data_IF_966493890738
#
_entry.id   IF_966493890738
#
_cell.length_a   1.000
_cell.length_b   1.000
_cell.length_c   1.000
_cell.angle_alpha   90.00
_cell.angle_beta   90.00
_cell.angle_gamma   90.00
#
_symmetry.space_group_name_H-M   'P 1'
#
loop_
_entity.id
_entity.type
_entity.pdbx_description
1 polymer ?
#
# COMPACT_ATOMS: atom_id res chain seq x y z
N UNK A 1 -28.17 2.39 -3.53
CA UNK A 1 -26.83 3.07 -3.93
C UNK A 1 -25.84 2.51 -2.51
N UNK A 2 -24.74 2.49 -3.04
CA UNK A 2 -23.85 1.95 -1.68
C UNK A 2 -23.39 2.97 -0.57
N UNK A 3 -23.37 2.72 0.16
CA UNK A 3 -23.39 3.88 1.47
C UNK A 3 -21.94 4.68 1.36
N UNK A 4 -20.65 4.51 0.78
CA UNK A 4 -19.62 4.38 0.27
C UNK A 4 -18.91 4.40 -0.88
N UNK A 5 -18.66 5.05 -1.77
CA UNK A 5 -17.64 5.02 -3.02
C UNK A 5 -16.11 5.23 -2.91
N UNK A 6 -15.54 3.87 -2.99
CA UNK A 6 -13.94 3.99 -3.03
C UNK A 6 -12.80 3.23 -4.38
N UNK A 7 -12.31 4.46 -4.37
CA UNK A 7 -11.34 4.32 -5.78
C UNK A 7 -9.66 3.39 -5.15
N UNK A 8 -9.46 2.91 -6.23
CA UNK A 8 -8.50 1.54 -5.98
C UNK A 8 -8.06 1.31 -6.95
N UNK A 9 -6.54 0.95 -6.76
CA UNK A 9 -5.81 0.28 -8.00
C UNK A 9 -6.36 -1.39 -8.10
N UNK A 10 -6.59 -1.58 -9.59
CA UNK A 10 -6.69 -3.16 -9.58
C UNK A 10 -5.98 -4.07 -9.47
N UNK A 11 -4.59 -3.99 -8.93
CA UNK A 11 -3.38 -4.89 -8.73
C UNK A 11 -3.69 -6.04 -7.84
N UNK A 12 -2.80 -6.73 -7.97
CA UNK A 12 -3.12 -7.84 -6.94
C UNK A 12 -2.52 -7.97 -5.61
N UNK A 13 -2.02 -6.83 -5.27
CA UNK A 13 -1.87 -6.49 -3.88
C UNK A 13 -3.08 -5.58 -3.01
N UNK A 14 -3.83 -5.15 -3.76
CA UNK A 14 -5.02 -4.90 -3.51
C UNK A 14 -6.23 -5.48 -3.16
N UNK A 15 -6.58 -6.76 -4.13
CA UNK A 15 -7.37 -7.53 -3.82
C UNK A 15 -7.79 -7.81 -2.18
N UNK A 16 -7.06 -8.25 -1.42
CA UNK A 16 -7.60 -8.68 0.20
C UNK A 16 -8.30 -7.41 0.34
N UNK A 17 -8.22 -6.21 0.58
CA UNK A 17 -9.02 -5.04 0.42
C UNK A 17 -10.47 -4.87 0.17
N UNK A 18 -10.67 -5.41 -1.10
CA UNK A 18 -11.64 -5.13 -2.18
C UNK A 18 -12.22 -6.14 -2.37
N UNK A 19 -11.63 -7.35 -2.94
CA UNK A 19 -12.27 -8.38 -3.72
C UNK A 19 -13.90 -8.96 -2.40
N UNK A 20 -13.88 -9.09 -1.47
CA UNK A 20 -15.29 -8.67 -1.19
C UNK A 20 -16.29 -7.99 -1.51
N UNK A 21 -16.52 -6.80 -2.01
CA UNK A 21 -16.89 -6.08 -2.29
C UNK A 21 -17.24 -6.23 -4.41
N UNK A 22 -16.51 -7.00 -4.60
CA UNK A 22 -17.17 -7.25 -6.11
C UNK A 22 -18.42 -7.77 -6.08
N UNK A 23 -18.72 -8.27 -4.87
CA UNK A 23 -20.69 -8.67 -4.76
C UNK A 23 -21.50 -7.45 -4.95
N UNK A 24 -22.71 -7.45 -4.97
CA UNK A 24 -23.49 -6.26 -4.56
C UNK A 24 -23.52 -6.46 -3.53
N UNK A 25 -23.73 -5.06 -2.89
CA UNK A 25 -23.34 -4.70 -1.80
C UNK A 25 -24.24 -3.90 -1.22
N UNK A 26 -24.80 -3.37 -0.16
CA UNK A 26 -24.93 -1.86 0.24
C UNK A 26 -24.02 -0.71 0.83
N UNK A 27 -22.86 -1.63 1.09
CA UNK A 27 -21.61 -0.99 1.59
C UNK A 27 -21.22 -0.25 0.87
N UNK A 28 -19.93 -0.42 0.09
CA UNK A 28 -18.99 -0.43 -0.86
C UNK A 28 -19.23 -0.54 -2.04
N UNK A 29 -19.16 0.57 -3.10
CA UNK A 29 -19.06 0.41 -4.30
C UNK A 29 -17.20 1.05 -4.54
N UNK A 30 -16.73 -0.11 -5.35
CA UNK A 30 -15.22 0.00 -5.60
C UNK A 30 -15.14 0.46 -6.84
N UNK A 31 -14.51 1.91 -7.17
CA UNK A 31 -14.30 2.57 -8.19
C UNK A 31 -12.79 2.27 -8.32
N UNK A 32 -12.44 1.05 -10.33
CA UNK A 32 -11.31 1.26 -10.04
C UNK A 32 -10.76 2.06 -11.21
N UNK A 33 -9.64 2.59 -10.76
CA UNK A 33 -8.90 3.69 -11.80
C UNK A 33 -7.09 3.34 -11.47
N UNK A 34 -6.71 4.17 -12.45
CA UNK A 34 -4.72 3.59 -12.40
C UNK A 34 -4.71 5.20 -11.10
N UNK A 35 -3.14 4.76 -10.35
CA UNK A 35 -2.84 5.36 -9.33
C UNK A 35 -2.88 6.86 -9.21
N UNK A 36 -2.85 7.72 -10.79
CA UNK A 36 -2.49 9.27 -11.44
C UNK A 36 -3.74 9.75 -10.93
N UNK A 37 -5.10 8.78 -11.25
CA UNK A 37 -6.31 9.44 -11.26
C UNK A 37 -7.42 9.96 -10.40
N UNK A 38 -6.79 8.44 -9.21
CA UNK A 38 -7.38 8.34 -7.90
C UNK A 38 -7.79 9.49 -6.97
N UNK A 39 -6.42 10.19 -7.18
CA UNK A 39 -6.60 11.67 -6.33
C UNK A 39 -7.87 12.81 -6.64
N UNK A 40 -7.66 12.56 -8.19
CA UNK A 40 -8.65 13.47 -9.09
C UNK A 40 -10.10 13.18 -8.73
N UNK A 41 -10.50 11.41 -8.71
CA UNK A 41 -11.50 11.23 -7.84
C UNK A 41 -12.08 11.43 -6.78
N UNK A 42 -11.09 11.85 -5.97
CA UNK A 42 -11.06 12.14 -4.57
C UNK A 42 -11.65 13.62 -4.43
N UNK A 43 -10.75 14.90 -4.83
CA UNK A 43 -11.17 16.01 -5.21
C UNK A 43 -12.12 16.36 -5.49
N UNK A 44 -12.53 15.93 -6.70
CA UNK A 44 -14.20 16.14 -7.21
C UNK A 44 -15.14 15.54 -6.89
N UNK A 45 -15.25 14.71 -5.56
CA UNK A 45 -16.08 14.14 -4.96
C UNK A 45 -16.57 12.92 -5.36
N UNK A 46 -16.41 12.20 -6.10
CA UNK A 46 -16.99 11.00 -7.23
C UNK A 46 -16.57 9.49 -5.99
N UNK A 47 -15.40 10.01 -5.24
CA UNK A 47 -14.99 8.56 -4.33
C UNK A 47 -15.25 9.60 -2.91
N UNK A 48 -14.95 8.62 -1.87
CA UNK A 48 -15.04 9.55 -0.08
C UNK A 48 -13.78 8.47 0.33
N UNK A 49 -13.08 7.91 -0.65
CA UNK A 49 -11.75 7.53 0.01
C UNK A 49 -11.12 6.91 -1.35
N UNK A 50 -9.65 6.48 -1.31
CA UNK A 50 -8.85 6.43 -2.09
C UNK A 50 -7.31 5.71 -1.63
N UNK A 51 -7.24 3.79 -2.34
CA UNK A 51 -6.50 3.33 -2.09
C UNK A 51 -5.06 3.90 -2.92
N UNK A 52 -3.82 4.27 -2.36
CA UNK A 52 -3.02 5.57 -3.18
C UNK A 52 -1.83 5.38 -2.46
N UNK A 53 -0.84 5.55 -3.15
CA UNK A 53 0.65 5.51 -2.65
C UNK A 53 0.87 6.15 -1.19
N UNK A 54 1.41 6.01 -0.46
CA UNK A 54 1.63 6.55 1.02
C UNK A 54 2.30 7.89 0.97
N UNK A 55 3.25 7.66 -0.03
CA UNK A 55 3.79 9.64 -0.17
C UNK A 55 2.82 10.64 -0.03
N UNK A 56 1.34 10.46 -0.67
CA UNK A 56 0.32 11.33 -0.88
C UNK A 56 -0.15 11.78 0.36
N UNK A 57 -0.09 10.97 1.77
CA UNK A 57 -0.59 11.65 2.87
C UNK A 57 0.56 12.58 3.40
N UNK A 58 2.15 12.37 3.21
CA UNK A 58 3.19 13.62 3.29
C UNK A 58 3.27 15.04 2.45
N UNK A 59 2.38 14.43 1.35
CA UNK A 59 2.39 15.66 0.42
C UNK A 59 1.68 16.48 0.13
N UNK A 60 0.37 16.12 1.12
CA UNK A 60 -0.76 17.12 0.89
C UNK A 60 -1.42 16.99 2.35
N UNK A 61 -1.97 18.15 2.77
CA UNK A 61 -2.11 18.48 4.71
C UNK A 61 -3.87 18.56 4.51
N UNK A 62 -4.15 18.18 3.48
CA UNK A 62 -5.95 17.86 3.38
C UNK A 62 -6.33 16.70 3.45
N UNK A 63 -5.23 16.07 3.59
CA UNK A 63 -5.81 14.20 3.38
C UNK A 63 -5.60 13.53 5.20
N UNK A 64 -6.22 12.56 5.46
CA UNK A 64 -5.78 11.76 6.70
C UNK A 64 -6.61 10.07 5.88
N UNK A 65 -5.42 9.24 7.03
CA UNK A 65 -5.76 7.71 7.00
C UNK A 65 -7.26 7.75 7.45
N UNK A 66 -7.99 6.68 6.82
CA UNK A 66 -9.56 6.28 7.02
C UNK A 66 -9.79 4.78 7.24
N UNK A 67 -8.76 4.40 7.72
CA UNK A 67 -8.61 2.89 7.84
C UNK A 67 -7.64 2.50 8.26
N UNK A 68 -7.18 1.46 9.15
CA UNK A 68 -5.62 0.66 9.84
C UNK A 68 -5.58 -0.32 8.97
N UNK A 69 -5.91 -0.29 7.74
CA UNK A 69 -5.49 -1.25 6.97
C UNK A 69 -4.74 -0.87 5.49
N UNK A 70 -3.92 -1.37 4.72
CA UNK A 70 -3.66 -0.16 3.87
C UNK A 70 -2.29 -1.67 3.37
N UNK A 71 -1.20 -0.90 2.27
CA UNK A 71 -0.54 -2.22 1.74
C UNK A 71 1.00 -1.81 2.15
N UNK A 72 1.54 -2.70 3.17
CA UNK A 72 3.18 -2.61 3.66
C UNK A 72 3.51 -3.95 3.42
N UNK A 73 5.01 -3.64 3.54
CA UNK A 73 6.14 -4.72 3.78
C UNK A 73 6.73 -4.86 5.29
N UNK A 74 7.58 -6.22 5.26
CA UNK A 74 8.45 -5.99 6.43
C UNK A 74 9.66 -6.72 6.03
N UNK A 75 10.43 -7.11 5.12
CA UNK A 75 11.52 -6.95 4.96
C UNK A 75 11.20 -7.09 2.71
N UNK A 76 11.24 -8.94 2.10
CA UNK A 76 11.25 -8.35 0.76
C UNK A 76 9.12 -8.29 0.11
N UNK A 77 9.39 -7.61 -0.45
CA UNK A 77 8.13 -7.36 -1.43
C UNK A 77 7.65 -8.24 -2.37
N UNK A 78 8.95 -8.23 -3.11
CA UNK A 78 9.48 -9.19 -4.49
C UNK A 78 8.85 -8.33 -5.61
N UNK A 79 7.56 -7.81 -5.72
CA UNK A 79 7.22 -6.45 -6.22
C UNK A 79 7.60 -4.96 -6.67
N UNK A 80 8.16 -4.55 -5.80
CA UNK A 80 8.51 -3.38 -5.86
C UNK A 80 10.38 -3.27 -5.90
N UNK A 81 11.01 -3.53 -6.98
CA UNK A 81 12.34 -3.64 -7.66
C UNK A 81 12.91 -2.62 -8.17
N UNK A 82 13.96 -2.23 -8.02
CA UNK A 82 15.39 -1.89 -8.53
C UNK A 82 16.46 -2.88 -9.89
N UNK A 83 16.41 -2.70 -10.80
CA UNK A 83 17.13 -3.67 -11.43
C UNK A 83 18.02 -2.60 -12.23
N UNK A 84 19.14 -3.27 -12.19
CA UNK A 84 20.70 -2.11 -12.57
C UNK A 84 21.18 -3.41 -13.46
N UNK A 85 22.03 -2.65 -14.37
CA UNK A 85 22.99 -3.22 -15.14
C UNK A 85 24.75 -3.07 -14.95
N UNK A 86 24.84 -2.17 -13.72
CA UNK A 86 26.44 -1.80 -12.96
C UNK A 86 25.67 -1.46 -11.29
N UNK A 87 27.13 -1.63 -10.89
CA UNK A 87 27.20 -1.94 -9.23
C UNK A 87 26.06 -0.12 -8.86
N UNK A 88 25.09 -0.43 -7.67
CA UNK A 88 25.18 0.82 -6.72
C UNK A 88 25.12 1.89 -7.07
N UNK A 89 26.86 1.83 -6.60
CA UNK A 89 27.96 2.85 -6.56
C UNK A 89 27.95 3.61 -8.36
N UNK A 90 27.78 3.05 -9.25
CA UNK A 90 28.19 3.38 -10.42
C UNK A 90 26.77 3.51 -11.42
N UNK A 91 25.88 3.92 -10.43
CA UNK A 91 24.19 4.28 -11.14
C UNK A 91 24.33 5.95 -11.93
N UNK A 92 24.52 6.33 -12.75
CA UNK A 92 24.25 7.52 -12.91
C UNK A 92 22.46 8.28 -13.57
N UNK A 93 22.13 7.17 -14.34
CA UNK A 93 21.02 7.24 -14.79
C UNK A 93 19.91 6.60 -14.11
N UNK A 94 18.77 6.73 -13.59
CA UNK A 94 17.53 5.68 -13.25
C UNK A 94 16.56 6.28 -13.80
N UNK A 95 15.97 5.15 -15.00
CA UNK A 95 14.60 5.50 -15.05
C UNK A 95 13.44 4.54 -14.02
N UNK A 96 12.37 6.05 -13.57
CA UNK A 96 11.56 6.00 -12.43
C UNK A 96 9.96 5.42 -13.20
N UNK A 97 9.10 4.39 -12.71
CA UNK A 97 7.66 3.98 -12.84
C UNK A 97 7.00 5.16 -12.39
N UNK A 98 6.13 5.68 -13.60
CA UNK A 98 5.47 6.60 -13.77
C UNK A 98 3.92 6.22 -13.11
N UNK A 99 4.14 4.43 -12.40
CA UNK A 99 2.71 4.12 -11.18
C UNK A 99 2.93 3.98 -10.04
N UNK A 100 3.93 4.47 -9.76
CA UNK A 100 4.10 4.87 -8.06
C UNK A 100 5.27 5.96 -7.67
N UNK A 101 4.87 6.83 -7.10
CA UNK A 101 5.85 8.05 -6.85
C UNK A 101 6.93 7.29 -5.49
N UNK A 102 5.66 7.13 -4.56
CA UNK A 102 6.55 6.41 -2.68
C UNK A 102 7.89 5.29 -3.46
N UNK A 103 7.42 4.62 -4.86
CA UNK A 103 8.30 3.34 -4.85
C UNK A 103 10.04 4.32 -5.73
N UNK A 104 9.37 5.39 -6.35
CA UNK A 104 10.38 6.54 -6.79
C UNK A 104 11.15 6.69 -5.86
N UNK A 105 10.89 7.49 -4.93
CA UNK A 105 11.36 8.24 -4.29
C UNK A 105 12.11 7.45 -2.94
N UNK A 106 11.40 6.14 -2.85
CA UNK A 106 12.21 5.06 -1.89
C UNK A 106 13.57 4.78 -2.55
N UNK A 107 13.43 4.79 -3.99
CA UNK A 107 14.42 3.95 -4.85
C UNK A 107 16.18 5.02 -4.92
N UNK A 108 15.30 6.13 -4.66
CA UNK A 108 16.35 7.63 -4.65
C UNK A 108 17.14 7.73 -3.34
N UNK A 109 16.15 7.58 -2.58
CA UNK A 109 16.84 7.25 -0.94
C UNK A 109 17.81 6.15 -0.68
N UNK A 110 17.80 4.95 -1.05
CA UNK A 110 18.58 3.44 -0.95
C UNK A 110 19.53 4.53 -1.60
N UNK A 111 19.52 5.01 -2.74
CA UNK A 111 20.83 5.38 -3.06
C UNK A 111 21.59 6.48 -2.74
N UNK A 112 21.09 7.69 -2.09
CA UNK A 112 21.18 8.90 -1.78
C UNK A 112 21.94 8.45 -0.47
N UNK A 113 21.55 7.49 0.57
CA UNK A 113 22.36 7.05 1.42
C UNK A 113 23.48 6.48 1.02
N UNK A 114 24.04 6.03 -0.12
CA UNK A 114 24.79 5.38 -0.50
C UNK A 114 25.94 6.71 -1.09
N UNK A 115 25.50 7.36 -1.14
CA UNK A 115 26.01 8.65 -1.67
C UNK A 115 25.91 9.22 -3.53
N UNK A 116 24.58 8.32 -3.94
CA UNK A 116 24.67 7.84 -5.21
C UNK A 116 23.40 9.02 -5.44
N UNK A 117 23.52 9.70 -6.35
CA UNK A 117 22.54 10.69 -7.19
C UNK A 117 22.39 10.40 -8.76
N UNK A 118 21.36 9.82 -9.09
CA UNK A 118 21.51 9.65 -10.57
C UNK A 118 20.52 10.80 -11.31
N UNK A 119 20.73 11.06 -12.60
CA UNK A 119 19.45 11.62 -13.55
C UNK A 119 18.71 10.75 -13.54
N UNK A 120 17.56 11.25 -13.34
CA UNK A 120 16.05 10.81 -13.57
C UNK A 120 15.13 11.21 -14.43
N UNK A 121 14.22 9.87 -15.27
CA UNK A 121 13.67 9.82 -16.01
C UNK A 121 12.62 9.22 -15.47
N UNK A 122 11.31 9.61 -15.58
CA UNK A 122 10.15 8.80 -15.66
C UNK A 122 9.62 8.46 -16.88
N UNK A 123 9.41 6.84 -16.91
CA UNK A 123 8.67 6.63 -18.18
C UNK A 123 7.71 5.23 -17.78
N UNK A 124 6.87 4.85 -18.63
CA UNK A 124 5.93 3.72 -18.68
C UNK A 124 6.87 2.51 -18.44
N UNK A 125 6.57 1.46 -17.17
CA UNK A 125 6.87 0.13 -16.81
C UNK A 125 6.77 -0.55 -17.49
N UNK A 126 8.35 -0.95 -18.26
CA UNK A 126 8.84 -1.85 -19.36
C UNK A 126 10.66 -1.76 -19.01
N UNK A 127 10.95 -2.50 -18.16
CA UNK A 127 12.44 -2.82 -17.53
C UNK A 127 13.14 -3.23 -18.71
N UNK A 128 13.01 -3.69 -20.07
CA UNK A 128 13.77 -3.88 -21.03
C UNK A 128 13.89 -2.14 -22.24
N UNK A 129 12.79 -1.94 -22.14
CA UNK A 129 12.69 -0.33 -22.47
C UNK A 129 13.50 0.48 -21.64
N UNK A 130 13.18 0.70 -20.45
CA UNK A 130 14.06 1.48 -19.48
C UNK A 130 15.12 1.32 -19.45
N UNK A 131 16.15 0.26 -19.37
CA UNK A 131 16.86 0.11 -19.09
C UNK A 131 17.85 0.23 -20.47
N UNK A 132 16.95 0.09 -21.58
CA UNK A 132 17.89 0.36 -22.57
C UNK A 132 18.52 1.84 -22.97
N UNK A 133 18.55 2.77 -22.31
CA UNK A 133 18.76 4.07 -21.91
C UNK A 133 19.12 4.53 -20.54
N UNK A 134 19.43 3.94 -19.67
CA UNK A 134 19.58 4.30 -18.33
C UNK A 134 20.39 2.69 -17.78
N UNK A 135 20.81 3.23 -16.80
CA UNK A 135 21.67 2.53 -16.01
C UNK A 135 20.71 1.77 -15.30
N UNK A 136 20.02 1.72 -14.66
CA UNK A 136 18.91 1.27 -13.83
C UNK A 136 17.19 2.07 -13.85
N UNK A 137 16.54 1.07 -13.71
CA UNK A 137 15.70 1.43 -13.74
C UNK A 137 14.35 0.80 -12.06
N UNK A 138 13.60 1.34 -12.33
CA UNK A 138 12.61 1.40 -10.98
C UNK A 138 11.40 0.80 -11.48
N UNK A 139 10.69 -0.67 -11.09
CA UNK A 139 10.07 -0.94 -11.65
C UNK A 139 8.68 -1.72 -10.52
N UNK A 140 7.28 -1.68 -10.46
CA UNK A 140 6.40 -2.24 -9.39
C UNK A 140 5.55 -2.93 -9.91
N UNK A 141 4.47 -3.26 -8.73
CA UNK A 141 3.51 -4.00 -9.31
C UNK A 141 3.10 -5.62 -9.94
N UNK A 142 2.66 -5.97 -10.47
CA UNK A 142 2.77 -7.14 -11.45
C UNK A 142 3.91 -7.07 -12.29
N UNK A 143 4.05 -5.94 -12.81
CA UNK A 143 5.29 -5.71 -14.19
C UNK A 143 6.99 -5.95 -12.57
N UNK A 144 6.37 -5.18 -11.98
CA UNK A 144 7.59 -5.68 -11.12
C UNK A 144 8.03 -6.86 -10.86
N UNK A 145 7.35 -7.63 -9.91
CA UNK A 145 6.97 -9.34 -9.48
C UNK A 145 7.54 -10.00 -11.19
N UNK A 146 6.64 -9.79 -12.08
CA UNK A 146 7.21 -10.46 -13.69
C UNK A 146 8.35 -9.91 -13.87
N UNK A 147 9.47 -9.14 -14.08
CA UNK A 147 10.55 -8.73 -14.73
C UNK A 147 11.64 -9.21 -14.39
N UNK A 148 12.31 -9.89 -15.28
CA UNK A 148 13.52 -10.78 -15.70
C UNK A 148 14.83 -9.87 -14.99
N UNK A 149 15.12 -9.94 -14.00
CA UNK A 149 16.83 -9.34 -13.24
C UNK A 149 17.93 -10.32 -13.62
N UNK A 150 17.62 -11.51 -14.69
CA UNK A 150 18.85 -12.74 -15.07
C UNK A 150 20.07 -11.48 -15.37
N UNK A 151 20.85 -11.50 -14.77
CA UNK A 151 22.24 -10.57 -15.38
C UNK A 151 22.45 -9.29 -14.75
N UNK A 152 21.41 -8.94 -14.05
CA UNK A 152 21.43 -7.60 -13.36
C UNK A 152 21.68 -7.44 -11.90
N UNK A 153 21.93 -6.24 -11.35
CA UNK A 153 21.84 -6.19 -9.79
C UNK A 153 20.11 -5.85 -9.66
N UNK A 154 19.91 -6.72 -8.77
CA UNK A 154 18.41 -6.47 -8.65
C UNK A 154 18.33 -6.51 -6.83
N UNK A 155 17.44 -5.67 -6.58
CA UNK A 155 17.21 -4.96 -5.23
C UNK A 155 15.95 -4.86 -5.13
N UNK A 156 15.17 -5.55 -4.33
CA UNK A 156 14.19 -5.68 -3.46
C UNK A 156 13.88 -4.24 -2.38
N UNK A 157 13.16 -3.37 -3.32
CA UNK A 157 13.29 -2.08 -2.05
C UNK A 157 12.67 -1.87 -0.78
N UNK A 158 12.03 -3.22 -0.65
CA UNK A 158 11.17 -3.29 0.52
C UNK A 158 12.48 -4.18 1.99
N UNK A 159 13.06 -4.82 1.07
CA UNK A 159 13.99 -5.56 1.83
C UNK A 159 15.08 -4.72 2.00
N UNK A 160 15.61 -4.27 1.18
CA UNK A 160 16.70 -2.78 1.29
C UNK A 160 16.11 -1.82 2.23
N UNK A 161 14.72 -1.54 2.04
CA UNK A 161 14.30 -0.72 3.41
C UNK A 161 14.68 -0.47 4.67
N UNK A 162 14.38 -2.04 4.98
CA UNK A 162 14.02 -3.30 5.86
C UNK A 162 15.69 -3.14 7.02
N UNK A 163 16.82 -3.09 5.61
CA UNK A 163 18.35 -3.70 6.46
C UNK A 163 18.38 -2.02 6.40
N UNK A 164 18.27 -1.25 5.80
CA UNK A 164 18.45 -0.12 6.29
C UNK A 164 18.17 0.90 7.36
N UNK A 165 17.00 0.71 7.73
CA UNK A 165 16.01 1.03 9.34
C UNK A 165 15.55 0.63 10.13
N UNK A 166 15.48 -1.03 10.30
CA UNK A 166 14.85 -1.98 11.05
C UNK A 166 13.32 -1.34 10.94
N UNK A 167 12.51 -1.18 10.11
CA UNK A 167 11.41 -1.07 10.42
C UNK A 167 10.21 -1.16 8.79
N UNK A 168 9.19 -1.42 9.07
CA UNK A 168 8.51 -1.82 7.87
C UNK A 168 8.32 -0.66 6.90
N UNK A 169 7.87 -0.54 5.57
CA UNK A 169 7.65 0.37 4.77
C UNK A 169 6.32 0.46 4.31
N UNK A 170 5.71 1.43 4.10
CA UNK A 170 4.32 1.46 4.04
C UNK A 170 4.30 1.96 2.55
N UNK A 171 3.63 1.24 1.70
CA UNK A 171 3.38 1.41 0.08
C UNK A 171 2.18 2.18 -0.29
N UNK A 172 1.17 1.50 0.73
CA UNK A 172 0.32 2.82 0.34
C UNK A 172 -1.32 2.40 1.45
N UNK A 173 -1.66 3.57 1.52
CA UNK A 173 -2.95 4.07 2.55
C UNK A 173 -4.41 4.38 1.71
N UNK A 174 -5.31 3.71 3.07
CA UNK A 174 -6.60 4.51 2.50
C UNK A 174 -6.56 5.59 3.01
N UNK A 175 -6.89 6.78 2.10
CA UNK A 175 -6.84 8.52 2.42
C UNK A 175 -8.25 8.59 2.05
N UNK A 176 -8.83 9.82 3.10
CA UNK A 176 -9.49 10.42 2.45
C UNK A 176 -9.54 11.88 2.83
N UNK A 177 -10.73 12.82 2.13
CA UNK A 177 -10.46 14.47 3.05
C UNK A 177 -10.73 14.60 4.49
N UNK A 178 -9.77 15.50 5.12
CA UNK A 178 -10.34 15.60 6.65
C UNK A 178 -11.76 16.57 6.91
N UNK A 179 -12.29 17.03 5.77
CA UNK A 179 -13.78 18.04 5.78
C UNK A 179 -14.62 16.75 6.11
N UNK A 180 -14.54 15.40 5.78
CA UNK A 180 -15.16 14.21 5.40
C UNK A 180 -15.03 13.66 6.88
N UNK A 181 -14.33 13.73 7.89
CA UNK A 181 -14.09 12.59 9.40
C UNK A 181 -15.23 12.17 10.10
N UNK A 182 -16.32 12.89 9.61
CA UNK A 182 -17.78 11.80 11.01
C UNK A 182 -18.05 10.53 9.99
N UNK A 183 -17.84 10.30 8.60
CA UNK A 183 -17.90 9.40 8.12
C UNK A 183 -16.52 8.18 8.16
N UNK A 184 -15.51 8.63 8.47
CA UNK A 184 -14.55 8.21 8.58
C UNK A 184 -14.57 6.81 8.86
N UNK A 185 -15.29 6.58 10.38
CA UNK A 185 -15.24 5.61 11.60
C UNK A 185 -15.74 4.24 10.48
N UNK A 186 -16.83 4.16 9.86
CA UNK A 186 -17.83 3.56 10.17
C UNK A 186 -17.34 2.59 8.38
N UNK A 187 -16.56 3.44 7.34
CA UNK A 187 -15.60 3.32 6.79
C UNK A 187 -14.71 2.46 6.65
N UNK A 188 -13.69 2.97 8.13
CA UNK A 188 -12.37 1.91 8.54
C UNK A 188 -13.38 0.71 8.85
N UNK A 189 -14.51 0.92 9.26
CA UNK A 189 -14.75 -0.46 10.02
C UNK A 189 -14.98 -1.64 9.00
N UNK A 190 -15.75 -0.98 7.93
CA UNK A 190 -15.91 -2.01 6.52
C UNK A 190 -15.13 -2.17 6.21
N UNK A 191 -13.70 -1.21 6.12
CA UNK A 191 -12.61 -2.09 4.81
C UNK A 191 -11.83 -2.85 6.48
N UNK A 192 -11.78 -2.81 7.59
CA UNK A 192 -11.12 -3.19 8.10
C UNK A 192 -11.63 -5.32 8.04
N UNK A 193 -13.05 -5.31 8.42
CA UNK A 193 -13.74 -6.41 8.10
C UNK A 193 -13.51 -7.11 6.91
N UNK A 194 -13.93 -6.00 5.91
CA UNK A 194 -13.18 -6.86 4.74
C UNK A 194 -11.96 -7.43 4.53
N UNK A 195 -10.62 -7.48 5.24
CA UNK A 195 -9.62 -7.56 5.11
C UNK A 195 -9.88 -8.87 6.34
N UNK A 196 -10.25 -8.56 7.38
CA UNK A 196 -10.33 -9.91 7.87
C UNK A 196 -11.14 -11.04 7.11
N UNK A 197 -12.30 -10.74 6.54
CA UNK A 197 -12.93 -11.88 5.78
C UNK A 197 -11.80 -12.16 4.67
N UNK A 198 -10.90 -11.80 4.54
CA UNK A 198 -9.56 -12.41 3.73
C UNK A 198 -9.22 -13.98 4.08
N UNK A 199 -9.03 -13.76 5.67
CA UNK A 199 -8.60 -14.84 6.19
C UNK A 199 -6.83 -14.23 6.60
N UNK A 200 -6.68 -13.79 5.60
CA UNK A 200 -4.95 -13.02 5.53
C UNK A 200 -4.95 -12.36 6.85
N UNK A 201 -5.22 -11.99 7.31
CA UNK A 201 -5.00 -11.59 9.15
C UNK A 201 -4.74 -12.52 9.95
N UNK A 202 -5.04 -13.79 10.36
CA UNK A 202 -4.83 -14.76 10.87
C UNK A 202 -3.42 -15.55 10.36
N UNK A 203 -3.37 -15.41 8.83
CA UNK A 203 -1.71 -15.34 8.91
C UNK A 203 -0.49 -14.54 9.46
N UNK A 204 -1.04 -13.15 9.37
CA UNK A 204 -0.06 -12.28 9.03
C UNK A 204 -0.06 -12.03 10.39
N UNK A 205 -1.04 -12.10 11.56
CA UNK A 205 -1.30 -12.13 12.91
C UNK A 205 -0.14 -13.36 13.73
N UNK A 206 -0.39 -14.52 13.38
CA UNK A 206 1.27 -15.20 13.56
C UNK A 206 2.25 -14.93 13.24
N UNK A 207 3.15 -14.27 12.22
CA UNK A 207 4.07 -13.47 11.98
C UNK A 207 4.03 -12.61 12.98
N UNK A 208 3.20 -11.17 12.95
CA UNK A 208 2.97 -10.32 13.89
C UNK A 208 3.30 -10.28 15.48
N UNK A 209 2.96 -11.95 15.57
CA UNK A 209 3.01 -11.94 17.58
C UNK A 209 4.93 -12.23 17.60
N UNK A 210 4.78 -12.67 16.46
CA UNK A 210 6.70 -12.50 17.04
C UNK A 210 7.54 -11.31 17.40
N UNK A 211 6.66 -10.16 17.06
CA UNK A 211 6.70 -8.64 17.37
C UNK A 211 5.79 -8.15 18.33
N UNK A 212 5.26 -8.90 19.25
CA UNK A 212 4.57 -8.37 20.40
C UNK A 212 3.32 -7.49 20.23
N UNK A 213 2.23 -7.40 19.22
CA UNK A 213 1.26 -6.92 19.07
C UNK A 213 0.13 -7.53 19.78
N UNK A 214 -0.51 -6.59 20.79
CA UNK A 214 -1.57 -7.47 21.48
C UNK A 214 -3.26 -6.92 20.93
N UNK A 215 -4.27 -7.74 20.79
CA UNK A 215 -5.72 -7.17 20.58
C UNK A 215 -6.31 -6.75 21.82
N UNK A 216 -6.91 -5.72 21.90
CA UNK A 216 -8.61 -5.55 22.68
C UNK A 216 -9.86 -6.03 22.27
N UNK A 217 -10.70 -6.72 22.84
CA UNK A 217 -12.16 -6.68 22.61
C UNK A 217 -12.78 -5.66 22.62
N UNK A 218 -13.58 -5.63 21.22
CA UNK A 218 -14.52 -4.59 21.09
C UNK A 218 -16.01 -5.34 20.91
N UNK A 219 -16.60 -4.55 21.66
CA UNK A 219 -18.35 -4.96 21.53
C UNK A 219 -19.27 -4.48 19.87
N UNK A 220 -19.63 -5.30 19.53
CA UNK A 220 -20.42 -5.55 18.29
C UNK A 220 -21.58 -4.63 18.36
N UNK A 221 -21.23 -3.28 17.32
CA UNK A 221 -22.80 -2.61 16.49
C UNK A 221 -23.69 -3.42 16.07
N UNK A 222 -24.89 -2.86 15.77
CA UNK A 222 -26.01 -3.71 15.32
C UNK A 222 -25.69 -3.95 13.28
N UNK A 223 -25.03 -2.98 13.31
CA UNK A 223 -24.71 -2.91 11.80
C UNK A 223 -22.97 -3.65 11.40
N UNK A 224 -22.44 -4.16 12.50
CA UNK A 224 -21.71 -5.37 12.30
C UNK A 224 -21.87 -6.39 12.66
N UNK A 225 -23.23 -6.60 12.76
CA UNK A 225 -24.16 -8.02 12.69
C UNK A 225 -24.06 -8.54 11.61
N UNK A 226 -24.89 -7.47 10.51
CA UNK A 226 -24.88 -6.87 9.44
C UNK A 226 -24.06 -7.69 8.32
N UNK A 227 -22.61 -6.76 8.52
CA UNK A 227 -21.35 -7.34 7.85
C UNK A 227 -21.07 -8.30 8.45
N UNK A 228 -20.75 -8.48 9.06
CA UNK A 228 -20.29 -10.39 9.44
C UNK A 228 -21.65 -11.18 8.54
N UNK A 229 -22.61 -11.53 9.13
CA UNK A 229 -23.40 -11.99 7.79
C UNK A 229 -22.85 -12.05 6.59
N UNK A 230 -23.01 -10.75 5.72
CA UNK A 230 -22.38 -10.89 4.44
C UNK A 230 -21.31 -11.65 4.43
N UNK A 231 -20.21 -11.40 4.98
CA UNK A 231 -19.19 -12.11 5.11
C UNK A 231 -18.66 -13.53 5.19
N UNK A 232 -19.39 -14.00 5.80
CA UNK A 232 -20.11 -15.39 6.24
C UNK A 232 -20.40 -15.94 5.62
N UNK A 233 -21.33 -15.38 4.45
CA UNK A 233 -21.75 -15.80 3.40
C UNK A 233 -21.16 -16.11 2.28
N UNK A 234 -19.22 -16.03 2.26
CA UNK A 234 -18.12 -16.19 1.62
C UNK A 234 -17.69 -15.13 0.54
N UNK A 235 -18.22 -14.17 1.29
CA UNK A 235 -17.45 -12.88 0.29
C UNK A 235 -16.18 -12.73 0.16
N UNK A 236 -15.52 -12.70 1.14
CA UNK A 236 -14.07 -13.10 0.99
C UNK A 236 -12.73 -13.57 1.56
N UNK A 237 -13.63 -14.87 1.60
CA UNK A 237 -12.20 -15.92 1.78
C UNK A 237 -11.30 -16.05 0.90
N UNK A 238 -10.46 -16.46 1.39
CA UNK A 238 -8.54 -16.79 1.33
C UNK A 238 -8.45 -16.97 -0.03
N UNK A 239 -9.32 -18.61 -0.29
CA UNK A 239 -9.49 -18.68 -1.57
C UNK A 239 -10.35 -17.82 -2.92
N UNK A 240 -11.45 -16.90 -2.65
CA UNK A 240 -11.82 -16.08 -2.91
C UNK A 240 -10.83 -15.06 -3.40
N UNK A 241 -10.37 -14.78 -2.66
CA UNK A 241 -9.26 -13.77 -2.27
C UNK A 241 -8.18 -14.10 -3.76
N UNK A 242 -7.39 -14.96 -3.50
CA UNK A 242 -6.37 -15.84 -4.87
C UNK A 242 -7.15 -16.21 -5.99
N UNK A 243 -8.41 -16.73 -6.25
CA UNK A 243 -9.00 -16.88 -7.76
C UNK A 243 -8.75 -15.65 -8.19
N UNK A 244 -9.46 -14.42 -7.22
CA UNK A 244 -9.77 -13.30 -8.15
C UNK A 244 -9.01 -12.85 -8.55
N UNK A 245 -7.18 -12.41 -8.17
CA UNK A 245 -5.91 -12.27 -8.01
C UNK A 245 -5.75 -12.63 -9.30
N UNK A 246 -5.78 -14.17 -9.29
CA UNK A 246 -4.95 -14.94 -10.89
C UNK A 246 -6.05 -14.40 -11.71
N UNK A 247 -7.45 -14.30 -11.55
CA UNK A 247 -7.91 -14.01 -12.77
C UNK A 247 -7.40 -12.72 -13.54
N UNK A 248 -7.14 -11.63 -12.54
CA UNK A 248 -6.82 -10.46 -12.76
C UNK A 248 -5.39 -9.77 -13.50
N UNK A 249 -4.46 -11.41 -12.91
CA UNK A 249 -2.91 -11.32 -13.90
C UNK A 249 -2.74 -12.17 -14.32
N UNK A 250 -1.58 -11.97 -14.60
CA UNK A 250 -0.72 -13.42 -15.31
C UNK A 250 -0.30 -14.14 -14.25
N UNK A 251 0.03 -14.37 -13.17
CA UNK A 251 0.52 -14.86 -12.04
C UNK A 251 -0.19 -16.24 -11.82
N UNK A 252 0.58 -17.28 -11.40
CA UNK A 252 -0.23 -18.46 -10.92
C UNK A 252 -0.93 -18.49 -9.46
N UNK A 253 -1.27 -19.32 -8.74
CA UNK A 253 -2.16 -19.38 -7.84
C UNK A 253 -0.90 -19.51 -6.84
N UNK A 254 -0.02 -20.20 -6.41
CA UNK A 254 0.92 -20.74 -5.75
C UNK A 254 2.22 -19.12 -5.79
N UNK A 255 1.82 -18.31 -6.95
CA UNK A 255 2.38 -16.76 -6.88
C UNK A 255 1.85 -16.13 -6.09
N UNK A 256 0.58 -16.31 -6.62
CA UNK A 256 -0.31 -14.84 -5.76
C UNK A 256 -0.41 -15.32 -4.35
N UNK A 257 -0.59 -16.83 -4.01
CA UNK A 257 -0.77 -16.75 -2.27
C UNK A 257 0.78 -16.92 -1.74
N UNK A 258 1.73 -16.84 -2.18
CA UNK A 258 3.49 -16.41 -1.64
C UNK A 258 3.40 -15.08 -1.23
N UNK A 259 2.89 -14.71 -2.24
CA UNK A 259 2.91 -12.73 -2.43
C UNK A 259 2.37 -12.19 -1.46
N UNK A 260 1.05 -12.54 -1.53
CA UNK A 260 -0.35 -12.40 -0.41
C UNK A 260 0.04 -12.47 1.26
N UNK A 261 0.84 -13.69 0.95
CA UNK A 261 1.01 -14.28 2.93
C UNK A 261 2.33 -13.77 3.18
N UNK A 262 3.57 -13.60 2.42
CA UNK A 262 4.93 -13.65 2.47
C UNK A 262 5.17 -12.07 2.33
N UNK A 263 4.69 -11.63 0.60
CA UNK A 263 5.44 -10.19 0.30
C UNK A 263 4.83 -9.08 1.16
N UNK A 264 3.82 -9.04 1.03
CA UNK A 264 2.88 -8.20 1.65
C UNK A 264 1.84 -8.06 2.99
N UNK A 265 1.48 -7.18 3.53
CA UNK A 265 0.95 -7.20 5.02
C UNK A 265 0.08 -6.11 4.90
N UNK A 266 -1.19 -6.27 5.40
CA UNK A 266 -2.34 -5.02 5.55
C UNK A 266 -2.74 -4.46 6.36
N UNK A 267 -2.07 -4.84 7.73
CA UNK A 267 -2.42 -4.50 8.80
C UNK A 267 -1.55 -3.54 9.24
N UNK A 268 -1.24 -2.23 9.51
CA UNK A 268 -0.51 -1.16 9.67
C UNK A 268 -0.09 -1.09 10.71
N UNK A 269 0.92 -1.89 11.65
CA UNK A 269 1.59 -2.57 12.50
C UNK A 269 2.93 -1.99 12.34
N UNK A 270 3.27 -0.71 13.37
CA UNK A 270 4.63 0.19 13.36
C UNK A 270 4.41 0.93 12.25
N UNK A 271 3.74 1.01 11.21
CA UNK A 271 3.66 1.98 9.82
C UNK A 271 4.16 3.41 10.56
N UNK A 272 3.54 3.85 11.76
CA UNK A 272 3.97 5.56 11.82
C UNK A 272 5.44 5.42 12.19
N UNK A 273 6.11 4.83 12.37
CA UNK A 273 8.20 4.51 12.93
C UNK A 273 8.19 4.74 11.42
N UNK A 274 7.62 3.57 10.69
CA UNK A 274 8.54 4.01 8.97
C UNK A 274 8.12 5.00 8.37
N UNK A 275 6.56 5.42 8.30
CA UNK A 275 6.37 6.46 7.44
C UNK A 275 7.12 7.94 7.86
N UNK A 276 6.87 7.90 9.80
CA UNK A 276 8.23 9.21 9.68
C UNK A 276 9.85 8.93 9.47
N UNK A 277 10.04 8.15 9.77
CA UNK A 277 11.64 7.88 9.02
C UNK A 277 12.25 8.09 7.49
N UNK A 278 10.86 7.21 7.04
CA UNK A 278 10.40 7.90 5.23
C UNK A 278 10.34 9.41 4.74
N UNK A 279 9.85 9.95 5.98
CA UNK A 279 9.64 11.54 5.80
C UNK A 279 10.86 12.12 6.28
N UNK A 280 12.02 11.96 7.26
CA UNK A 280 12.62 12.13 7.23
C UNK A 280 14.07 12.07 6.53
N UNK A 281 14.12 10.88 5.91
CA UNK A 281 14.86 10.97 4.71
C UNK A 281 14.39 11.80 3.53
N UNK A 282 13.13 11.52 3.58
CA UNK A 282 13.15 12.49 2.02
C UNK A 282 13.56 14.06 2.44
N UNK A 283 13.42 14.51 3.37
CA UNK A 283 13.75 15.90 4.27
C UNK A 283 14.92 15.96 4.33
N UNK A 284 15.98 14.86 4.62
CA UNK A 284 17.50 14.76 4.41
C UNK A 284 17.84 14.93 3.17
N UNK A 285 17.29 14.30 2.26
CA UNK A 285 17.74 14.16 0.73
C UNK A 285 17.11 15.34 -0.61
N UNK A 286 16.19 15.77 0.20
CA UNK A 286 15.33 17.37 -0.74
C UNK A 286 14.77 16.30 -1.87
N UNK A 287 14.36 15.18 -1.61
CA UNK A 287 13.90 14.75 -2.54
C UNK A 287 12.49 14.69 -2.99
N UNK A 288 11.32 15.47 -2.64
CA UNK A 288 10.56 16.04 -3.04
C UNK A 288 9.61 17.31 -1.89
N UNK A 289 9.10 17.61 -2.39
CA UNK A 289 8.19 19.00 -1.71
C UNK A 289 7.16 17.60 -0.76
N UNK A 290 7.30 18.34 0.48
CA UNK A 290 6.29 17.91 1.59
C UNK A 290 5.52 18.87 2.15
N UNK A 291 4.21 18.84 2.09
CA UNK A 291 3.35 19.95 2.50
C UNK A 291 2.08 19.77 3.95
N UNK A 292 2.24 18.70 3.97
CA UNK A 292 1.86 17.96 5.05
C UNK A 292 2.50 18.31 6.48
N UNK A 293 2.05 18.95 7.60
CA UNK A 293 2.94 18.73 8.76
C UNK A 293 3.08 17.42 8.97
N UNK A 294 4.10 16.91 10.31
CA UNK A 294 4.52 15.89 11.16
C UNK A 294 3.11 15.39 11.43
N UNK A 295 2.68 14.45 10.83
CA UNK A 295 1.07 13.53 10.98
C UNK A 295 1.39 13.37 12.70
N UNK A 296 0.87 13.90 13.32
CA UNK A 296 0.24 12.73 14.87
C UNK A 296 -0.17 12.14 14.98
N UNK A 297 0.64 10.77 14.11
CA UNK A 297 -0.01 9.23 14.50
C UNK A 297 -0.71 9.12 15.49
N UNK A 298 -0.42 9.39 16.24
CA UNK A 298 -0.91 9.19 17.88
C UNK A 298 -2.67 10.04 18.00
N UNK A 299 -2.72 11.09 17.79
CA UNK A 299 -3.83 11.65 17.37
C UNK A 299 -5.07 11.01 17.06
N UNK A 300 -4.20 10.80 15.63
CA UNK A 300 -4.82 9.90 14.73
C UNK A 300 -5.20 8.30 14.67
N UNK A 301 -4.60 7.44 15.73
CA UNK A 301 -5.40 6.63 16.65
C UNK A 301 -6.11 7.06 17.25
N UNK A 302 -6.10 7.83 18.31
CA UNK A 302 -6.95 8.09 18.85
C UNK A 302 -8.18 8.45 18.85
N UNK A 303 -8.46 9.23 17.76
CA UNK A 303 -9.51 9.63 16.97
C UNK A 303 -10.20 8.90 16.01
N UNK A 304 -9.04 7.65 15.53
CA UNK A 304 -10.32 6.40 15.66
C UNK A 304 -10.46 5.28 16.29
N UNK A 305 -9.91 5.44 17.70
CA UNK A 305 -10.35 4.48 18.71
C UNK A 305 -10.99 5.23 19.64
N UNK A 306 -10.96 6.33 20.08
CA UNK A 306 -12.09 7.13 21.14
C UNK A 306 -12.79 7.34 20.90
N UNK A 307 -13.32 7.17 19.68
CA UNK A 307 -15.11 7.30 19.23
C UNK A 307 -15.63 5.93 19.40
N UNK A 308 -14.88 4.89 19.88
CA UNK A 308 -15.73 4.01 20.07
C UNK A 308 -15.97 3.60 21.90
N UNK A 309 -17.26 3.82 21.96
CA UNK A 309 -18.34 4.15 23.28
C UNK A 309 -17.36 2.83 24.30
N UNK A 310 -16.69 2.88 25.26
CA UNK A 310 -16.40 1.74 26.10
C UNK A 310 -17.26 0.90 26.13
#
# INVERSE_FOLDING_TARGET
MAQFRVGCVPYVNARPLVVAFDRPNEFIEVIYDIPSRLPALLDSGEVDAILVSSIELLRRDDLLPVAEVGIMSYGPVKSVRMLSKVPLTDIKTLALDVSSLTSNILAQIILAEQGVFPMTETLSPDAPNMLANHDACVIIGDKGFEADGTGLVDIDLGQAWTDMTGLPFVWALWLGKKEHRLDSQQLHFILYLAYKASGLDSVHRKLNRQSGAEERGIEKPDFQKKLDGWIEEGAGRRTTVFKSAVERSNWTYEQVEEYLTHGVRFQLFKSQMGLAKFRELIEKHNLCQLSAPEPDYFELKRQIFDLIPS
#
